data_IF_417264699640
#
_entry.id   IF_417264699640
#
_cell.length_a   1.000
_cell.length_b   1.000
_cell.length_c   1.000
_cell.angle_alpha   90.00
_cell.angle_beta   90.00
_cell.angle_gamma   90.00
#
_symmetry.space_group_name_H-M   'P 1'
#
loop_
_entity.id
_entity.type
_entity.pdbx_description
1 polymer ?
#
# COMPACT_ATOMS: atom_id res chain seq x y z
N UNK A 1 -2.53 -5.71 19.25
CA UNK A 1 -1.39 -6.20 18.57
C UNK A 1 -0.93 -5.45 17.50
N UNK A 2 -0.09 -4.84 17.27
CA UNK A 2 0.54 -3.93 15.96
C UNK A 2 1.04 -5.27 15.45
N UNK A 3 0.66 -5.23 13.90
CA UNK A 3 1.23 -5.88 12.75
C UNK A 3 1.98 -4.78 12.53
N UNK A 4 3.79 -5.19 13.16
CA UNK A 4 5.05 -4.84 12.42
C UNK A 4 4.50 -5.41 11.51
N UNK A 5 3.82 -5.02 10.45
CA UNK A 5 4.40 -4.81 8.90
C UNK A 5 5.98 -4.45 8.69
N UNK A 6 7.09 -5.28 8.19
CA UNK A 6 8.28 -4.57 8.10
C UNK A 6 8.14 -3.41 6.84
N UNK A 7 9.02 -2.28 6.69
CA UNK A 7 9.08 -1.20 6.23
C UNK A 7 8.96 -1.61 4.63
N UNK A 8 10.00 -2.48 4.31
CA UNK A 8 9.91 -3.21 2.79
C UNK A 8 8.53 -3.42 2.00
N UNK A 9 8.37 -3.86 3.28
CA UNK A 9 6.43 -4.75 2.81
C UNK A 9 6.11 -3.17 2.28
N UNK A 10 5.21 -2.40 3.49
CA UNK A 10 4.85 -1.35 3.54
C UNK A 10 5.34 -0.30 2.46
N UNK A 11 6.43 -0.11 2.05
CA UNK A 11 7.05 0.35 0.96
C UNK A 11 6.32 -0.07 -0.79
N UNK A 12 6.85 -1.27 -0.52
CA UNK A 12 6.38 -2.11 -1.95
C UNK A 12 4.94 -2.00 -2.21
N UNK A 13 4.11 -2.14 -0.96
CA UNK A 13 2.81 -1.67 -1.07
C UNK A 13 1.95 -0.77 -1.30
N UNK A 14 2.76 0.02 -0.67
CA UNK A 14 2.59 1.89 -1.07
C UNK A 14 2.69 1.81 -2.69
N UNK A 15 3.82 1.70 -2.99
CA UNK A 15 4.50 1.92 -4.51
C UNK A 15 3.53 1.16 -5.46
N UNK A 16 3.35 -0.28 -5.28
CA UNK A 16 2.16 -0.54 -6.47
C UNK A 16 0.67 -0.19 -6.18
N UNK A 17 0.41 0.41 -5.18
CA UNK A 17 -0.89 0.41 -4.91
C UNK A 17 -1.11 2.23 -5.62
N UNK A 18 0.07 2.83 -5.21
CA UNK A 18 -0.27 3.89 -6.05
C UNK A 18 -0.15 4.55 -7.52
N UNK A 19 -0.03 2.72 -8.39
CA UNK A 19 0.00 3.14 -9.49
C UNK A 19 -1.52 2.83 -10.24
N UNK A 20 -1.63 4.01 -11.25
CA UNK A 20 -3.10 3.86 -11.23
C UNK A 20 -3.28 2.42 -12.15
N UNK A 21 -4.95 2.24 -12.12
CA UNK A 21 -5.31 0.31 -12.23
C UNK A 21 -4.93 -0.87 -11.87
N UNK A 22 -4.03 -0.49 -10.86
CA UNK A 22 -3.42 -1.97 -10.14
C UNK A 22 -4.60 -1.85 -8.80
N UNK A 23 -5.10 -3.25 -8.57
CA UNK A 23 -6.01 -3.53 -7.31
C UNK A 23 -5.51 -3.98 -6.43
N UNK A 24 -5.57 -3.92 -5.28
CA UNK A 24 -5.36 -4.47 -4.00
C UNK A 24 -5.50 -6.29 -4.45
N UNK A 25 -6.46 -6.97 -5.20
CA UNK A 25 -6.66 -7.92 -5.58
C UNK A 25 -5.38 -8.56 -6.63
N UNK A 26 -4.78 -7.54 -6.79
CA UNK A 26 -3.53 -8.07 -7.91
C UNK A 26 -2.44 -8.25 -6.98
N UNK A 27 -2.46 -6.88 -6.69
CA UNK A 27 -1.23 -6.72 -5.27
C UNK A 27 -1.49 -8.55 -4.24
N UNK A 28 -2.07 -8.78 -3.74
CA UNK A 28 -1.87 -9.78 -3.60
C UNK A 28 -1.54 -11.07 -4.48
N UNK A 29 -2.32 -11.10 -5.33
CA UNK A 29 -1.75 -12.38 -6.19
C UNK A 29 -0.32 -12.62 -6.35
N UNK A 30 0.30 -11.36 -6.50
CA UNK A 30 1.63 -10.54 -6.56
C UNK A 30 2.18 -11.17 -5.63
N UNK A 31 2.01 -10.78 -4.67
CA UNK A 31 3.06 -10.62 -3.45
C UNK A 31 2.53 -12.10 -2.32
N UNK A 32 1.35 -12.35 -2.46
CA UNK A 32 1.06 -13.39 -1.37
C UNK A 32 0.48 -12.50 -0.19
N UNK A 33 0.75 -11.34 -0.19
CA UNK A 33 0.02 -10.42 1.25
C UNK A 33 -1.26 -10.15 1.16
N UNK A 34 -2.45 -10.58 2.02
CA UNK A 34 -3.99 -10.45 1.97
C UNK A 34 -4.21 -9.29 1.45
N UNK A 35 -5.51 -9.10 0.98
CA UNK A 35 -6.58 -7.74 0.38
C UNK A 35 -5.93 -7.33 1.86
N UNK A 36 -6.83 -7.37 2.94
CA UNK A 36 -7.24 -6.68 3.83
C UNK A 36 -5.75 -5.85 4.47
N UNK A 37 -4.71 -6.81 4.75
CA UNK A 37 -3.19 -6.22 4.98
C UNK A 37 -2.88 -5.44 4.21
N UNK A 38 -2.95 -5.24 2.16
CA UNK A 38 -2.81 -4.20 1.45
C UNK A 38 -3.29 -2.73 1.76
N UNK A 39 -4.81 -2.96 2.04
CA UNK A 39 -5.54 -2.52 2.53
C UNK A 39 -5.53 -1.28 3.46
N UNK A 40 -5.26 -1.98 4.92
CA UNK A 40 -4.41 -1.56 6.02
C UNK A 40 -3.48 -0.56 6.03
N UNK A 41 -2.59 -1.08 5.07
CA UNK A 41 -1.19 -0.54 4.51
C UNK A 41 -1.35 0.77 4.44
N UNK A 42 -2.25 0.74 2.70
CA UNK A 42 -2.28 1.93 1.84
C UNK A 42 -3.25 3.04 2.70
N UNK A 43 -4.17 2.84 3.31
CA UNK A 43 -4.78 3.37 4.53
C UNK A 43 -4.01 4.56 5.07
N UNK A 44 -3.34 3.66 6.04
CA UNK A 44 -2.55 4.16 7.24
C UNK A 44 -1.26 5.01 6.59
N UNK A 45 -0.86 4.77 4.97
CA UNK A 45 -0.18 5.81 4.50
C UNK A 45 -0.57 7.24 4.17
N UNK A 46 -2.11 6.91 3.48
CA UNK A 46 -2.83 8.18 3.32
C UNK A 46 -2.87 9.26 4.81
N UNK A 47 -3.44 8.56 5.86
CA UNK A 47 -3.84 8.77 7.28
C UNK A 47 -2.33 9.82 7.63
N UNK A 48 -0.75 9.22 6.81
CA UNK A 48 0.07 9.84 7.42
C UNK A 48 0.40 11.08 6.31
N UNK A 49 -0.40 11.15 5.56
CA UNK A 49 -0.34 12.56 4.18
C UNK A 49 0.77 12.15 3.08
N UNK A 50 0.69 10.36 3.31
CA UNK A 50 0.85 9.99 1.56
C UNK A 50 -0.52 10.78 0.61
N UNK A 51 0.42 11.49 -0.46
CA UNK A 51 -0.63 11.59 -1.32
C UNK A 51 -0.27 11.06 -3.08
N UNK A 52 -0.39 10.49 -3.20
CA UNK A 52 -0.06 9.63 -4.93
C UNK A 52 -0.45 10.45 -6.24
N UNK A 53 -1.67 11.32 -5.98
CA UNK A 53 -1.84 12.26 -6.33
C UNK A 53 -1.11 13.87 -6.59
N UNK A 54 -0.24 13.79 -5.54
CA UNK A 54 0.17 14.93 -5.21
C UNK A 54 1.48 15.56 -6.10
N UNK A 55 1.36 15.70 -7.20
CA UNK A 55 2.33 16.31 -8.10
C UNK A 55 3.56 17.28 -7.05
N UNK A 56 4.87 17.19 -7.04
CA UNK A 56 5.67 17.95 -6.34
C UNK A 56 5.77 19.35 -7.45
N UNK A 57 5.30 20.79 -7.01
CA UNK A 57 5.36 21.33 -7.92
C UNK A 57 6.40 22.50 -7.67
#
# INVERSE_FOLDING_TARGET
MASNTDIATCALVITLKAVPLIRSADICALTGILVHTVNSIYARAIQRGFNPAKRLI
#
